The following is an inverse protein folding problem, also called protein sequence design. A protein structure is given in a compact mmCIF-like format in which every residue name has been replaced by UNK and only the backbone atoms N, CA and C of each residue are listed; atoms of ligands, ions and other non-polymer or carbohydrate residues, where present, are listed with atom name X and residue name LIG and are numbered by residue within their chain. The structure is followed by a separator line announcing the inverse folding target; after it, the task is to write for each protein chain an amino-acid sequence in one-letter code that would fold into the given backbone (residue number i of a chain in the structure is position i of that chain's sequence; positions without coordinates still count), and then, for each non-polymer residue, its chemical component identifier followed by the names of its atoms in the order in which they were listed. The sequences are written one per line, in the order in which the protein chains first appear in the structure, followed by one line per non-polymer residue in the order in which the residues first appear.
data_IF_494412575240
#
_entry.id   IF_494412575240
#
_cell.length_a   1.000
_cell.length_b   1.000
_cell.length_c   1.000
_cell.angle_alpha   90.00
_cell.angle_beta   90.00
_cell.angle_gamma   90.00
#
_symmetry.space_group_name_H-M   'P 1'
#
loop_
_entity.id
_entity.type
_entity.pdbx_description
1 polymer ?
#
# COMPACT_ATOMS: atom_id res chain seq x y z
N UNK A 1 -0.34 -23.65 -15.17
CA UNK A 1 -0.36 -22.84 -16.42
C UNK A 1 -1.42 -22.88 -17.32
N UNK A 2 -2.32 -21.54 -16.90
CA UNK A 2 -3.32 -20.57 -17.15
C UNK A 2 -2.48 -20.14 -18.76
N UNK A 3 -3.42 -20.12 -20.24
CA UNK A 3 -3.09 -20.10 -21.34
C UNK A 3 -3.45 -18.47 -21.44
N UNK A 4 -2.61 -18.12 -22.39
CA UNK A 4 -2.70 -16.55 -22.50
C UNK A 4 -3.96 -15.98 -22.46
N UNK A 5 -4.17 -14.35 -22.08
CA UNK A 5 -5.55 -14.48 -21.86
C UNK A 5 -5.87 -13.91 -23.27
N UNK A 6 -7.13 -14.16 -23.81
CA UNK A 6 -8.06 -13.94 -25.27
C UNK A 6 -8.07 -12.34 -24.67
N UNK A 7 -8.29 -11.52 -23.54
CA UNK A 7 -8.73 -10.23 -23.92
C UNK A 7 -7.95 -9.26 -22.99
N UNK A 8 -7.92 -7.90 -22.31
CA UNK A 8 -7.70 -7.14 -21.87
C UNK A 8 -8.68 -7.76 -20.28
N UNK A 9 -9.89 -7.58 -20.42
CA UNK A 9 -10.66 -7.62 -19.29
C UNK A 9 -10.30 -9.19 -18.92
N UNK A 10 -10.13 -10.18 -19.42
CA UNK A 10 -9.68 -11.44 -18.84
C UNK A 10 -8.35 -11.72 -18.13
N UNK A 11 -7.50 -10.02 -18.51
CA UNK A 11 -6.48 -10.18 -17.50
C UNK A 11 -6.30 -9.17 -16.80
N UNK A 12 -6.90 -8.65 -16.55
CA UNK A 12 -7.43 -7.50 -15.54
C UNK A 12 -8.12 -8.03 -14.48
N UNK A 13 -9.01 -9.32 -14.84
CA UNK A 13 -9.68 -10.18 -13.98
C UNK A 13 -8.61 -11.18 -13.18
N UNK A 14 -7.93 -11.76 -14.21
CA UNK A 14 -6.92 -12.47 -13.47
C UNK A 14 -5.90 -11.95 -12.69
N UNK A 15 -5.55 -10.56 -13.22
CA UNK A 15 -4.93 -10.05 -12.11
C UNK A 15 -5.47 -9.08 -10.65
N UNK A 16 -6.61 -9.32 -10.81
CA UNK A 16 -7.30 -8.81 -9.83
C UNK A 16 -7.56 -10.05 -8.55
N UNK A 17 -7.38 -11.21 -9.27
CA UNK A 17 -7.87 -12.44 -8.75
C UNK A 17 -7.07 -12.96 -8.02
N UNK A 18 -5.63 -13.12 -8.76
CA UNK A 18 -4.25 -13.22 -8.21
C UNK A 18 -3.90 -12.35 -7.51
N UNK A 19 -4.22 -11.16 -7.02
CA UNK A 19 -4.01 -10.06 -5.59
C UNK A 19 -4.21 -10.49 -4.75
N UNK A 20 -2.70 -10.56 -3.96
CA UNK A 20 -3.34 -10.53 -2.63
C UNK A 20 -3.77 -10.00 -1.77
N UNK A 21 -4.08 -8.92 -2.18
CA UNK A 21 -4.61 -7.20 -1.57
C UNK A 21 -6.38 -7.48 -1.86
N UNK A 22 -6.18 -8.06 -3.30
CA UNK A 22 -8.12 -8.19 -3.58
C UNK A 22 -8.58 -9.33 -2.58
N UNK A 23 -7.86 -9.83 -2.81
CA UNK A 23 -8.45 -11.65 -2.34
C UNK A 23 -8.62 -11.23 -0.51
N UNK A 24 -7.50 -10.22 0.27
CA UNK A 24 -7.83 -9.80 1.68
C UNK A 24 -9.14 -9.36 1.69
N UNK A 25 -9.53 -8.23 0.50
CA UNK A 25 -10.57 -6.84 0.79
C UNK A 25 -11.43 -8.15 0.67
N UNK A 26 -12.04 -9.05 -0.08
CA UNK A 26 -13.32 -9.74 -0.86
C UNK A 26 -13.27 -10.43 0.65
N UNK A 27 -12.15 -11.12 1.63
CA UNK A 27 -12.71 -11.94 3.12
C UNK A 27 -13.11 -11.00 3.91
N UNK A 28 -12.08 -9.83 4.62
CA UNK A 28 -12.83 -8.77 4.92
C UNK A 28 -14.14 -8.29 4.92
N UNK A 29 -14.70 -8.04 3.95
CA UNK A 29 -15.93 -8.04 3.21
C UNK A 29 -17.44 -9.14 4.03
N UNK A 30 -16.96 -10.04 2.95
CA UNK A 30 -16.99 -11.72 3.64
C UNK A 30 -17.62 -12.03 4.77
N UNK A 31 -16.74 -11.59 5.65
CA UNK A 31 -16.61 -11.68 7.11
C UNK A 31 -17.23 -10.46 8.25
N UNK A 32 -17.35 -9.30 7.56
CA UNK A 32 -17.89 -7.95 8.00
C UNK A 32 -19.73 -8.39 7.35
N UNK A 33 -19.91 -9.48 6.54
CA UNK A 33 -21.12 -8.97 6.17
C UNK A 33 -22.16 -10.56 7.28
N UNK A 34 -21.08 -11.59 7.51
CA UNK A 34 -21.06 -12.90 7.93
C UNK A 34 -21.08 -12.43 9.73
N UNK A 35 -20.47 -11.22 9.95
CA UNK A 35 -20.54 -11.13 11.67
C UNK A 35 -19.05 -12.09 12.17
N UNK A 36 -18.51 -12.28 11.32
CA UNK A 36 -17.16 -13.21 11.75
C UNK A 36 -15.63 -12.06 12.03
N UNK A 37 -15.44 -12.33 13.58
CA UNK A 37 -14.28 -11.32 13.84
C UNK A 37 -13.32 -11.65 12.99
N UNK A 38 -12.66 -11.08 11.88
CA UNK A 38 -11.42 -11.00 11.94
C UNK A 38 -10.66 -10.48 13.23
N UNK A 39 -9.77 -11.24 13.75
CA UNK A 39 -9.12 -10.71 15.01
C UNK A 39 -7.57 -11.22 14.27
N UNK A 40 -6.90 -10.01 13.13
CA UNK A 40 -5.26 -10.73 13.29
C UNK A 40 -4.69 -11.23 14.77
N UNK A 41 -4.22 -11.91 14.41
CA UNK A 41 -3.08 -11.62 15.76
C UNK A 41 -2.17 -10.51 15.38
N UNK A 42 -2.27 -9.75 16.30
CA UNK A 42 -1.33 -8.41 15.97
C UNK A 42 -0.28 -9.03 16.71
N UNK A 43 0.95 -9.01 15.35
CA UNK A 43 2.31 -8.67 16.46
C UNK A 43 2.76 -7.92 16.88
N UNK A 44 2.63 -7.76 18.39
CA UNK A 44 2.88 -6.39 19.25
C UNK A 44 4.37 -6.14 18.79
N UNK A 45 5.24 -6.09 17.38
CA UNK A 45 6.26 -5.45 16.98
C UNK A 45 6.66 -4.03 18.29
N UNK A 46 7.48 -5.05 19.17
CA UNK A 46 8.27 -4.64 20.20
C UNK A 46 9.10 -3.19 19.94
N UNK A 47 8.75 -2.32 18.93
CA UNK A 47 10.04 -1.60 18.36
C UNK A 47 9.94 -0.53 19.71
N UNK A 48 10.71 -0.09 20.20
CA UNK A 48 11.80 0.64 20.73
C UNK A 48 11.00 1.69 21.44
N UNK A 49 11.23 2.13 22.87
CA UNK A 49 10.22 3.06 23.42
C UNK A 49 11.21 4.86 23.43
N UNK A 50 12.42 4.80 22.63
CA UNK A 50 12.80 5.75 21.96
C UNK A 50 13.15 6.16 20.38
N UNK A 51 12.37 5.49 19.91
CA UNK A 51 12.15 5.91 18.26
C UNK A 51 11.04 6.71 18.39
N UNK A 52 10.89 7.95 17.47
CA UNK A 52 9.85 8.78 17.29
C UNK A 52 9.02 7.81 16.42
N UNK A 53 8.01 7.70 16.79
CA UNK A 53 6.57 6.90 16.17
C UNK A 53 5.84 7.98 15.68
N UNK A 54 6.15 8.32 14.29
CA UNK A 54 5.41 8.48 13.17
C UNK A 54 4.14 8.26 13.04
N UNK A 55 3.34 8.78 12.93
CA UNK A 55 1.77 8.79 12.67
C UNK A 55 1.31 8.54 11.58
N UNK A 56 0.05 7.86 11.21
CA UNK A 56 -0.19 7.26 9.70
C UNK A 56 -0.14 8.35 9.00
N UNK A 57 -0.85 9.64 9.36
CA UNK A 57 -0.83 10.80 8.43
C UNK A 57 0.53 11.47 7.89
N UNK A 58 1.90 11.55 8.94
CA UNK A 58 3.11 12.18 8.87
C UNK A 58 3.58 11.01 7.64
N UNK A 59 3.39 9.75 8.18
CA UNK A 59 3.78 8.79 7.17
C UNK A 59 3.34 8.99 5.64
N UNK A 60 1.79 8.85 5.12
CA UNK A 60 1.44 9.42 4.24
C UNK A 60 1.96 10.93 3.47
N UNK A 61 2.27 11.95 4.40
CA UNK A 61 3.01 13.37 4.11
C UNK A 61 4.30 12.80 3.41
N UNK A 62 5.11 12.06 4.51
CA UNK A 62 6.57 11.63 4.07
C UNK A 62 6.51 10.91 2.82
N UNK A 63 5.86 10.19 2.63
CA UNK A 63 5.52 9.13 1.74
C UNK A 63 4.99 9.94 0.21
N UNK A 64 4.20 10.68 0.37
CA UNK A 64 3.88 12.19 -0.81
C UNK A 64 5.23 13.02 -1.44
N UNK A 65 5.99 13.21 -0.45
CA UNK A 65 6.89 14.62 -0.83
C UNK A 65 8.12 13.48 -1.30
N UNK A 66 8.23 12.41 -0.79
CA UNK A 66 9.63 11.18 -1.52
C UNK A 66 8.40 11.19 -3.38
N UNK A 67 7.72 10.86 -3.36
CA UNK A 67 6.86 10.14 -4.68
C UNK A 67 7.40 11.17 -5.39
N UNK A 68 6.29 12.49 -4.70
CA UNK A 68 6.74 13.70 -5.94
C UNK A 68 8.09 14.24 -6.38
N UNK A 69 9.08 13.88 -5.62
CA UNK A 69 10.39 14.44 -5.94
C UNK A 69 11.05 13.24 -6.87
N UNK A 70 10.67 11.98 -6.26
CA UNK A 70 11.08 10.91 -7.97
C UNK A 70 10.54 10.83 -9.33
N UNK A 71 9.17 11.41 -9.09
CA UNK A 71 9.01 11.72 -10.62
C UNK A 71 9.27 12.89 -10.76
N UNK A 72 9.34 13.69 -10.22
CA UNK A 72 10.13 15.26 -11.29
C UNK A 72 11.86 14.69 -11.29
N UNK A 73 12.33 13.95 -10.67
CA UNK A 73 13.53 13.97 -10.91
C UNK A 73 13.14 12.05 -12.43
N UNK A 74 12.29 11.87 -12.25
CA UNK A 74 12.24 10.89 -13.26
C UNK A 74 11.88 11.59 -14.86
N UNK A 75 11.01 12.78 -14.50
CA UNK A 75 10.79 13.72 -15.77
C UNK A 75 12.02 14.42 -16.04
N UNK A 76 13.54 14.81 -15.33
CA UNK A 76 14.15 15.57 -15.31
C UNK A 76 13.98 16.99 -15.11
N UNK A 77 13.34 17.36 -14.03
CA UNK A 77 13.16 18.67 -13.37
C UNK A 77 14.30 18.72 -12.23
N UNK A 78 15.00 19.92 -12.04
CA UNK A 78 15.59 20.00 -11.16
C UNK A 78 15.05 19.86 -9.87
N UNK A 79 15.19 19.11 -9.35
CA UNK A 79 14.43 18.51 -7.73
C UNK A 79 15.35 20.09 -6.82
N UNK A 80 14.25 20.49 -6.06
CA UNK A 80 14.27 21.42 -4.74
C UNK A 80 14.96 21.08 -3.96
N UNK A 81 16.28 20.97 -3.61
CA UNK A 81 17.42 20.15 -2.71
C UNK A 81 17.00 21.24 -1.13
N UNK A 82 16.13 21.45 -0.44
CA UNK A 82 16.39 22.83 0.24
C UNK A 82 14.85 22.95 0.75
N UNK A 83 14.25 21.85 1.83
CA UNK A 83 13.80 21.22 3.05
C UNK A 83 14.21 20.87 4.08
N UNK A 84 15.22 21.25 5.11
CA UNK A 84 15.23 20.76 6.40
C UNK A 84 13.94 20.05 6.73
N UNK A 85 13.51 19.00 7.41
CA UNK A 85 12.63 18.61 8.19
C UNK A 85 13.06 18.97 9.34
N UNK A 86 11.72 20.32 9.50
CA UNK A 86 11.59 20.91 10.76
C UNK A 86 10.34 20.45 11.54
#
# INVERSE_FOLDING_TARGET
MRGNPRSLEEWLYLKLLNSARFQRFVRRIYNKVNGIKDTPYVHEETASEFLYKPTAGQRFKAFRVIFWDEIKKSFGFPGNKNKPFK
#
